data_IF_412561676651
#
_entry.id   IF_412561676651
#
_cell.length_a   1.000
_cell.length_b   1.000
_cell.length_c   1.000
_cell.angle_alpha   90.00
_cell.angle_beta   90.00
_cell.angle_gamma   90.00
#
_symmetry.space_group_name_H-M   'P 1'
#
loop_
_entity.id
_entity.type
_entity.pdbx_description
1 polymer ?
#
# COMPACT_ATOMS: atom_id res chain seq x y z
N UNK A 1 -5.43 -14.97 -11.73
CA UNK A 1 -5.71 -13.06 -11.48
C UNK A 1 -4.96 -13.01 -10.04
N UNK A 2 -4.54 -12.09 -9.44
CA UNK A 2 -3.54 -11.77 -8.64
C UNK A 2 -4.59 -11.86 -6.77
N UNK A 3 -5.83 -11.76 -7.39
CA UNK A 3 -6.89 -11.76 -6.68
C UNK A 3 -6.61 -13.08 -5.68
N UNK A 4 -6.73 -14.44 -6.37
CA UNK A 4 -6.41 -15.83 -6.02
C UNK A 4 -5.63 -15.46 -5.07
N UNK A 5 -4.14 -14.99 -5.26
CA UNK A 5 -3.18 -15.22 -4.10
C UNK A 5 -3.75 -14.59 -2.75
N UNK A 6 -4.96 -13.21 -2.86
CA UNK A 6 -5.23 -12.83 -1.46
C UNK A 6 -5.81 -13.92 -0.43
N UNK A 7 -5.32 -13.89 0.88
CA UNK A 7 -6.04 -14.56 1.64
C UNK A 7 -7.57 -14.07 1.96
N UNK A 8 -8.25 -15.44 2.01
CA UNK A 8 -9.42 -15.25 1.88
C UNK A 8 -10.49 -15.13 2.76
N UNK A 9 -9.58 -15.54 4.25
CA UNK A 9 -9.85 -15.48 5.77
C UNK A 9 -9.14 -13.97 6.32
N UNK A 10 -8.74 -13.34 5.35
CA UNK A 10 -8.30 -11.94 5.63
C UNK A 10 -9.05 -11.39 6.03
N UNK A 11 -10.45 -11.51 6.15
CA UNK A 11 -11.58 -10.36 6.01
C UNK A 11 -12.85 -11.53 7.10
N UNK A 12 -12.63 -11.09 8.60
CA UNK A 12 -13.35 -11.38 9.36
C UNK A 12 -14.68 -10.65 10.07
N UNK A 13 -15.71 -10.52 9.70
CA UNK A 13 -17.03 -10.37 10.46
C UNK A 13 -16.79 -10.13 11.84
N UNK A 14 -16.60 -10.85 12.55
CA UNK A 14 -16.28 -11.49 13.95
C UNK A 14 -15.14 -10.63 14.64
N UNK A 15 -14.13 -9.71 13.70
CA UNK A 15 -12.93 -9.54 14.42
C UNK A 15 -13.07 -7.95 15.25
N UNK A 16 -14.25 -7.59 15.01
CA UNK A 16 -14.99 -6.36 15.62
C UNK A 16 -14.27 -5.05 15.27
N UNK A 17 -13.47 -5.06 13.93
CA UNK A 17 -12.88 -4.30 13.07
C UNK A 17 -14.15 -4.50 11.98
N UNK A 18 -14.44 -3.24 11.29
CA UNK A 18 -15.10 -2.58 10.45
C UNK A 18 -14.92 -3.44 8.71
N UNK A 19 -15.78 -4.44 8.21
CA UNK A 19 -14.73 -5.54 6.98
C UNK A 19 -14.39 -4.61 6.00
N UNK A 20 -14.54 -2.64 5.69
CA UNK A 20 -14.28 -2.25 4.54
C UNK A 20 -12.76 -1.44 5.29
N UNK A 21 -12.33 -2.04 6.46
CA UNK A 21 -11.00 -1.35 6.67
C UNK A 21 -10.30 -2.16 6.69
N UNK A 22 -10.54 -4.01 7.03
CA UNK A 22 -9.91 -5.45 6.49
C UNK A 22 -9.48 -5.38 5.16
N UNK A 23 -10.49 -5.17 4.15
CA UNK A 23 -10.69 -5.34 3.46
C UNK A 23 -9.38 -4.58 2.72
N UNK A 24 -9.06 -3.16 3.32
CA UNK A 24 -8.70 -1.92 2.85
C UNK A 24 -7.16 -2.61 3.07
N UNK A 25 -7.14 -2.69 3.98
CA UNK A 25 -5.58 -3.12 5.17
C UNK A 25 -5.04 -4.80 4.28
N UNK A 26 -5.85 -5.36 3.89
CA UNK A 26 -5.33 -6.83 3.15
C UNK A 26 -4.88 -6.16 1.66
N UNK A 27 -5.99 -5.13 0.99
CA UNK A 27 -4.85 -4.75 -0.39
C UNK A 27 -3.69 -4.03 0.06
N UNK A 28 -3.96 -2.53 0.88
CA UNK A 28 -2.65 -2.26 1.31
C UNK A 28 -1.44 -3.23 1.37
N UNK A 29 -1.79 -4.21 2.01
CA UNK A 29 -0.15 -5.19 3.05
C UNK A 29 0.07 -5.67 0.96
N UNK A 30 -0.90 -5.61 0.16
CA UNK A 30 -0.68 -6.66 -0.73
C UNK A 30 0.25 -5.70 -2.15
N UNK A 31 -0.19 -4.57 -1.85
CA UNK A 31 0.50 -3.62 -2.75
C UNK A 31 2.00 -3.37 -2.45
N UNK A 32 1.94 -3.32 -1.02
CA UNK A 32 2.60 -2.67 -0.22
C UNK A 32 4.44 -3.89 -0.04
N UNK A 33 4.22 -4.84 -0.25
CA UNK A 33 4.95 -6.27 -0.25
C UNK A 33 5.40 -6.29 -1.80
N UNK A 34 4.82 -5.50 -2.79
CA UNK A 34 5.01 -5.44 -4.17
C UNK A 34 4.43 -6.48 -4.85
N UNK A 35 3.63 -7.52 -4.07
CA UNK A 35 3.06 -8.61 -4.82
C UNK A 35 2.62 -8.35 -6.07
N UNK A 36 1.88 -6.60 -6.18
CA UNK A 36 1.17 -6.01 -7.63
C UNK A 36 1.90 -5.47 -7.96
N UNK A 37 2.44 -5.00 -8.72
CA UNK A 37 3.25 -4.17 -9.82
C UNK A 37 2.36 -3.45 -9.82
N UNK A 38 2.79 -1.38 -9.48
CA UNK A 38 2.11 -0.58 -10.24
C UNK A 38 1.95 -0.74 -11.78
N UNK A 39 0.54 -0.07 -11.93
CA UNK A 39 0.15 0.09 -13.05
C UNK A 39 -0.69 -1.42 -13.23
N UNK A 40 -0.43 -2.31 -12.43
CA UNK A 40 -1.45 -3.58 -12.70
C UNK A 40 -3.10 -3.21 -12.23
N UNK A 41 -4.06 -3.73 -12.91
CA UNK A 41 -5.23 -3.85 -12.78
C UNK A 41 -5.97 -4.38 -11.59
N UNK A 42 -6.41 -3.59 -10.87
CA UNK A 42 -7.48 -4.37 -9.64
C UNK A 42 -8.36 -5.17 -9.89
N UNK A 43 -8.58 -6.31 -9.65
CA UNK A 43 -10.11 -6.95 -9.60
C UNK A 43 -10.76 -6.11 -9.58
N UNK A 44 -12.10 -6.24 -10.49
CA UNK A 44 -13.74 -5.43 -10.03
C UNK A 44 -14.02 -5.95 -8.78
N UNK A 45 -15.13 -4.51 -8.32
CA UNK A 45 -16.18 -4.51 -7.19
C UNK A 45 -16.89 -6.14 -7.69
N UNK A 46 -17.40 -6.66 -8.25
CA UNK A 46 -17.97 -7.51 -8.16
C UNK A 46 -16.82 -9.16 -7.95
N UNK A 47 -15.98 -9.01 -8.83
CA UNK A 47 -15.13 -10.31 -8.02
C UNK A 47 -14.53 -10.08 -7.00
N UNK A 48 -14.32 -9.14 -6.25
CA UNK A 48 -13.62 -8.61 -4.33
C UNK A 48 -15.17 -9.31 -3.76
N UNK A 49 -17.01 -8.22 -3.88
CA UNK A 49 -17.71 -9.00 -4.19
C UNK A 49 -17.60 -11.02 -3.29
N UNK A 50 -17.74 -11.38 -4.73
CA UNK A 50 -17.80 -12.94 -4.89
C UNK A 50 -16.72 -13.78 -3.65
N UNK A 51 -15.00 -13.11 -4.03
CA UNK A 51 -14.30 -13.70 -3.31
C UNK A 51 -14.33 -13.72 -1.78
N UNK A 52 -14.95 -12.69 -1.18
CA UNK A 52 -14.91 -12.34 -0.08
C UNK A 52 -16.32 -12.45 1.15
N UNK A 53 -17.39 -12.70 0.45
CA UNK A 53 -18.43 -12.81 0.42
C UNK A 53 -19.76 -11.32 1.33
N UNK A 54 -18.38 -10.12 0.89
CA UNK A 54 -18.74 -8.84 1.58
C UNK A 54 -19.73 -7.73 0.42
N UNK A 55 -20.54 -7.21 1.16
CA UNK A 55 -21.36 -6.12 -0.13
C UNK A 55 -20.36 -5.25 -0.92
N UNK A 56 -20.89 -4.91 -1.83
CA UNK A 56 -20.39 -3.98 -3.23
C UNK A 56 -20.40 -2.96 -2.14
N UNK A 57 -21.19 -2.31 -1.38
CA UNK A 57 -20.97 -0.67 -0.80
C UNK A 57 -19.91 -1.22 0.08
N UNK A 58 -19.33 -2.23 1.01
CA UNK A 58 -18.55 -2.24 1.63
C UNK A 58 -16.94 -2.25 0.73
N UNK A 59 -16.69 -2.93 -0.72
CA UNK A 59 -15.75 -2.79 -1.23
C UNK A 59 -15.61 -1.50 -1.88
N UNK A 60 -16.39 -0.84 -2.36
CA UNK A 60 -16.86 0.46 -2.51
C UNK A 60 -16.32 1.35 -1.67
N UNK A 61 -16.24 1.12 -0.31
CA UNK A 61 -15.79 2.21 0.34
C UNK A 61 -14.48 1.68 0.92
N UNK A 62 -13.88 0.23 0.88
CA UNK A 62 -12.56 0.41 0.83
C UNK A 62 -11.28 0.58 -0.33
N UNK A 63 -12.36 0.32 -1.54
CA UNK A 63 -11.34 0.95 -2.67
C UNK A 63 -11.24 2.57 -2.32
N UNK A 64 -12.13 3.25 -1.61
CA UNK A 64 -12.36 4.75 -1.51
C UNK A 64 -11.27 5.12 -0.88
N UNK A 65 -11.01 4.23 0.43
CA UNK A 65 -10.08 4.38 0.95
C UNK A 65 -8.70 4.34 0.25
N UNK A 66 -8.46 3.01 -0.13
CA UNK A 66 -7.14 3.58 -0.83
C UNK A 66 -7.33 4.20 -2.21
N UNK A 67 -7.93 4.57 -2.87
CA UNK A 67 -8.30 5.93 -3.93
C UNK A 67 -7.50 7.55 -3.18
N UNK A 68 -8.36 7.67 -1.83
CA UNK A 68 -7.90 8.71 -1.10
C UNK A 68 -6.49 8.84 -0.37
N UNK A 69 -5.95 7.49 0.19
CA UNK A 69 -4.69 7.49 -0.20
C UNK A 69 -3.52 7.30 -1.16
N UNK A 70 -3.82 7.64 -2.38
CA UNK A 70 -3.29 7.34 -3.53
C UNK A 70 -2.48 6.19 -3.92
N UNK A 71 -2.92 5.34 -3.32
CA UNK A 71 -2.73 4.03 -3.25
C UNK A 71 -2.97 2.97 -4.93
N UNK A 72 -4.34 3.70 -5.07
CA UNK A 72 -4.37 2.98 -6.61
C UNK A 72 -5.70 4.27 -7.11
N UNK A 73 -5.45 3.97 -8.50
CA UNK A 73 -6.20 5.01 -9.81
C UNK A 73 -7.40 4.50 -9.98
N UNK A 74 -8.68 5.32 -9.91
CA UNK A 74 -9.76 4.53 -10.47
C UNK A 74 -10.11 5.14 -12.12
N UNK A 75 -10.35 4.71 -12.96
CA UNK A 75 -10.46 4.79 -14.35
C UNK A 75 -11.97 4.85 -14.55
N UNK A 76 -12.73 5.58 -15.15
CA UNK A 76 -14.21 5.67 -15.75
C UNK A 76 -13.82 4.53 -16.80
N UNK A 77 -14.99 3.30 -16.56
CA UNK A 77 -15.11 2.27 -16.69
C UNK A 77 -14.18 1.09 -17.23
N UNK A 78 -12.78 1.90 -16.74
CA UNK A 78 -11.69 0.70 -16.54
C UNK A 78 -11.60 0.33 -15.71
N UNK A 79 -12.06 0.16 -14.42
CA UNK A 79 -11.70 -0.60 -13.28
C UNK A 79 -10.71 0.51 -12.44
N UNK A 80 -10.10 -0.28 -11.24
CA UNK A 80 -9.07 0.53 -10.23
C UNK A 80 -7.80 0.02 -10.47
N UNK A 81 -6.68 0.56 -10.76
CA UNK A 81 -4.98 0.35 -10.83
C UNK A 81 -4.35 0.71 -10.36
N UNK A 82 -3.42 0.06 -9.70
CA UNK A 82 -2.26 0.35 -8.74
C UNK A 82 -1.86 1.97 -9.19
N UNK A 83 -1.49 2.52 -8.09
CA UNK A 83 -0.53 3.68 -8.36
C UNK A 83 0.39 3.91 -8.48
N UNK A 84 1.08 4.51 -9.96
CA UNK A 84 2.56 4.61 -9.95
C UNK A 84 3.46 5.60 -8.88
N UNK A 85 2.57 6.17 -7.66
CA UNK A 85 3.04 6.83 -6.86
C UNK A 85 3.34 5.64 -5.85
N UNK A 86 2.89 4.43 -5.40
CA UNK A 86 3.14 3.86 -4.51
C UNK A 86 4.73 3.83 -4.19
N UNK A 87 5.28 3.56 -5.20
CA UNK A 87 7.32 3.58 -4.93
C UNK A 87 7.67 4.56 -3.77
N UNK A 88 7.32 5.88 -3.83
CA UNK A 88 7.03 7.04 -3.07
C UNK A 88 7.32 7.05 -1.87
N UNK A 89 5.35 6.63 -1.83
CA UNK A 89 4.52 5.76 -1.02
C UNK A 89 4.95 4.99 0.05
N UNK A 90 5.79 3.94 -0.59
CA UNK A 90 6.45 2.95 0.13
C UNK A 90 7.78 3.37 0.48
N UNK A 91 8.67 4.36 -0.16
CA UNK A 91 9.72 5.15 0.35
C UNK A 91 9.52 5.92 2.12
N UNK A 92 8.35 6.65 1.90
CA UNK A 92 8.02 7.49 2.80
C UNK A 92 7.34 6.08 4.14
N UNK A 93 6.70 5.14 3.98
CA UNK A 93 6.43 4.46 4.86
C UNK A 93 7.71 3.57 5.37
N UNK A 94 8.75 3.10 4.38
CA UNK A 94 10.02 2.56 4.72
C UNK A 94 10.95 3.59 5.44
N UNK A 95 10.84 4.85 5.61
CA UNK A 95 11.46 5.84 6.30
C UNK A 95 10.82 6.35 7.66
N UNK A 96 9.35 5.86 7.60
CA UNK A 96 8.85 6.25 8.71
C UNK A 96 8.52 4.97 9.47
N UNK A 97 8.75 4.01 9.01
CA UNK A 97 9.28 2.91 9.67
C UNK A 97 10.50 2.60 10.67
N UNK A 98 11.28 3.09 10.15
CA UNK A 98 12.61 3.38 10.60
C UNK A 98 12.56 4.19 12.29
N UNK A 99 12.16 5.50 11.99
CA UNK A 99 11.55 6.36 12.95
C UNK A 99 11.21 5.41 13.99
N UNK A 100 10.05 4.59 13.86
CA UNK A 100 9.59 3.89 15.17
C UNK A 100 10.60 2.85 15.71
N UNK A 101 11.33 2.52 14.66
CA UNK A 101 12.56 1.83 15.58
C UNK A 101 13.92 2.18 15.92
N UNK A 102 13.93 3.48 15.82
CA UNK A 102 14.66 3.80 16.37
C UNK A 102 14.67 5.72 16.81
N UNK A 103 14.22 5.35 17.96
CA UNK A 103 13.46 6.28 18.47
C UNK A 103 14.75 7.51 18.59
N UNK A 104 16.03 6.93 18.81
CA UNK A 104 17.16 7.81 19.22
C UNK A 104 18.11 7.80 17.96
N UNK A 105 17.66 7.87 16.85
CA UNK A 105 18.70 8.52 16.06
C UNK A 105 18.92 9.84 16.02
N UNK A 106 20.24 10.61 16.27
CA UNK A 106 21.06 11.87 16.68
C UNK A 106 21.56 11.55 15.18
N UNK A 107 21.14 12.37 14.25
CA UNK A 107 21.55 12.95 13.23
C UNK A 107 22.87 13.90 13.87
N UNK A 108 24.01 13.07 13.29
CA UNK A 108 25.51 14.25 13.58
C UNK A 108 25.86 14.74 12.46
N UNK A 109 26.16 15.92 11.68
CA UNK A 109 26.65 16.45 10.95
C UNK A 109 28.23 15.93 10.30
N UNK A 110 28.59 15.06 9.72
CA UNK A 110 29.87 14.71 9.82
C UNK A 110 30.38 15.30 8.37
N UNK A 111 31.43 16.57 8.86
CA UNK A 111 31.60 17.60 7.82
C UNK A 111 32.72 16.41 7.01
N UNK A 112 32.59 16.55 6.16
CA UNK A 112 33.67 16.14 5.02
C UNK A 112 34.83 17.25 4.57
N UNK A 113 36.14 17.14 5.66
CA UNK A 113 37.00 17.80 5.11
C UNK A 113 37.39 17.47 3.76
N UNK A 114 37.21 18.20 2.66
CA UNK A 114 38.01 18.09 0.88
C UNK A 114 39.51 17.74 1.37
N UNK A 115 40.12 16.53 1.68
CA UNK A 115 41.34 16.11 1.12
C UNK A 115 42.17 16.87 0.08
N UNK A 116 42.85 18.06 0.23
CA UNK A 116 43.36 18.49 -1.51
C UNK A 116 44.57 17.62 -1.54
N UNK A 117 44.96 16.75 -1.39
CA UNK A 117 45.44 15.96 -2.44
C UNK A 117 46.63 16.86 -3.39
N UNK A 118 47.12 17.97 -3.23
CA UNK A 118 47.98 18.56 -4.06
C UNK A 118 49.90 17.78 -4.31
N UNK A 119 49.87 16.75 -5.17
CA UNK A 119 50.49 16.28 -4.85
C UNK A 119 52.18 17.28 -6.32
N UNK A 120 53.68 16.89 -5.83
CA UNK A 120 54.00 16.96 -6.91
C UNK A 120 55.26 18.67 -6.29
#
# INVERSE_FOLDING_TARGET
>A
MWIDELPGDAVDSASGTPLHRQLSAVIRASIAIARVPAGTQLPTEAQLQQKYGISRSVVRQALSTLTAEGLILRGRGRGSIVAVQSELHRLVQRISGLSTQMPNVRTEMVSLSRGRDEVA
#
